data_IF_731627170569
#
_entry.id   IF_731627170569
#
_cell.length_a   1.000
_cell.length_b   1.000
_cell.length_c   1.000
_cell.angle_alpha   90.00
_cell.angle_beta   90.00
_cell.angle_gamma   90.00
#
_symmetry.space_group_name_H-M   'P 1'
#
loop_
_entity.id
_entity.type
_entity.pdbx_description
1 polymer ?
#
# COMPACT_ATOMS: atom_id res chain seq x y z
N UNK A 1 8.04 15.50 6.46
CA UNK A 1 6.93 15.02 5.76
C UNK A 1 5.43 15.18 5.34
N UNK A 2 4.92 15.20 4.49
CA UNK A 2 3.51 15.60 4.74
C UNK A 2 2.99 14.24 4.63
N UNK A 3 1.59 14.54 5.33
CA UNK A 3 0.18 13.50 5.79
C UNK A 3 -0.34 13.75 4.25
N UNK A 4 0.03 12.05 4.02
CA UNK A 4 -0.94 11.81 1.84
C UNK A 4 -2.68 11.86 2.79
N UNK A 5 -3.44 12.63 2.12
CA UNK A 5 -4.94 12.92 2.83
C UNK A 5 -5.87 11.93 2.14
N UNK A 6 -7.12 11.78 2.67
CA UNK A 6 -7.80 10.68 2.18
C UNK A 6 -8.24 10.96 0.51
N UNK A 7 -8.49 12.18 -0.31
CA UNK A 7 -8.57 12.23 -1.49
C UNK A 7 -7.19 11.42 -2.59
N UNK A 8 -5.91 11.87 -1.84
CA UNK A 8 -4.75 11.79 -2.44
C UNK A 8 -4.64 10.14 -2.00
N UNK A 9 -5.09 9.50 -1.23
CA UNK A 9 -5.11 7.91 -1.16
C UNK A 9 -5.96 7.16 -2.03
N UNK A 10 -7.21 7.84 -2.01
CA UNK A 10 -7.76 7.02 -3.23
C UNK A 10 -7.54 7.66 -4.52
N UNK A 11 -6.64 8.61 -4.60
CA UNK A 11 -6.23 8.64 -6.26
C UNK A 11 -5.28 7.34 -6.63
N UNK A 12 -4.02 7.03 -5.40
CA UNK A 12 -3.53 5.97 -5.40
C UNK A 12 -3.80 4.42 -5.44
N UNK A 13 -4.67 4.39 -4.64
CA UNK A 13 -5.94 3.24 -4.76
C UNK A 13 -6.30 2.87 -6.25
N UNK A 14 -6.86 4.18 -6.89
CA UNK A 14 -7.51 4.06 -7.86
C UNK A 14 -6.55 3.58 -9.10
N UNK A 15 -5.54 4.14 -9.16
CA UNK A 15 -4.31 3.72 -10.13
C UNK A 15 -3.53 2.41 -9.79
N UNK A 16 -3.47 1.78 -9.23
CA UNK A 16 -3.32 0.96 -8.93
C UNK A 16 -3.81 -0.24 -9.05
N UNK A 17 -5.27 -0.40 -8.89
CA UNK A 17 -6.68 -1.26 -9.29
C UNK A 17 -6.32 -0.31 -10.87
N UNK A 18 -6.39 0.38 -11.72
CA UNK A 18 -6.59 0.34 -12.66
C UNK A 18 -5.54 -0.10 -13.85
N UNK A 19 -3.94 0.20 -12.93
CA UNK A 19 -2.71 -0.35 -14.15
C UNK A 19 -2.48 -2.11 -13.35
N UNK A 20 -2.93 -2.93 -12.61
CA UNK A 20 -2.69 -3.64 -12.05
C UNK A 20 -3.89 -4.82 -11.74
N UNK A 21 -5.29 -4.12 -11.41
CA UNK A 21 -6.52 -5.15 -11.17
C UNK A 21 -6.14 -5.25 -10.06
N UNK A 22 -5.07 -5.17 -9.33
CA UNK A 22 -5.19 -5.60 -7.41
C UNK A 22 -6.26 -4.35 -6.56
N UNK A 23 -7.00 -4.53 -6.10
CA UNK A 23 -8.02 -4.34 -5.06
C UNK A 23 -7.01 -4.01 -3.72
N UNK A 24 -6.77 -2.59 -3.23
CA UNK A 24 -6.15 -2.77 -2.01
C UNK A 24 -7.10 -2.32 -0.56
N UNK A 25 -7.73 -3.26 -0.28
CA UNK A 25 -8.32 -3.11 0.90
C UNK A 25 -8.03 -2.16 2.02
N UNK A 26 -9.02 -1.44 2.52
CA UNK A 26 -8.68 -0.45 3.76
C UNK A 26 -7.30 -0.52 4.65
N UNK A 27 -7.21 -1.63 5.17
CA UNK A 27 -6.98 -2.23 5.74
C UNK A 27 -4.97 -2.15 5.42
N UNK A 28 -4.85 -1.85 4.12
CA UNK A 28 -3.84 -1.47 3.55
C UNK A 28 -3.10 -0.19 3.31
N UNK A 29 -4.04 0.73 3.84
CA UNK A 29 -3.72 2.39 3.51
C UNK A 29 -2.42 2.28 4.15
N UNK A 30 -1.95 1.83 5.24
CA UNK A 30 -0.77 2.46 6.00
C UNK A 30 0.82 1.70 5.06
N UNK A 31 0.16 0.60 4.44
CA UNK A 31 1.28 -0.08 3.77
C UNK A 31 1.44 0.83 2.71
N UNK A 32 0.49 1.40 1.63
CA UNK A 32 0.63 2.04 0.32
C UNK A 32 1.34 3.15 0.91
N UNK A 33 0.97 4.15 1.94
CA UNK A 33 1.58 5.34 1.91
C UNK A 33 2.79 5.65 2.54
N UNK A 34 3.14 4.22 3.51
CA UNK A 34 4.43 3.96 3.88
C UNK A 34 5.52 3.81 2.50
N UNK A 35 5.14 2.55 1.77
CA UNK A 35 5.92 2.40 0.47
C UNK A 35 6.04 3.76 -0.61
N UNK A 36 4.95 4.66 -0.87
CA UNK A 36 4.59 5.53 -1.63
C UNK A 36 5.98 6.69 -0.66
N UNK A 37 5.76 7.02 0.13
CA UNK A 37 6.37 7.96 1.23
C UNK A 37 8.14 7.26 1.14
N UNK A 38 8.37 5.64 1.19
CA UNK A 38 9.71 5.50 0.79
C UNK A 38 10.35 6.21 -0.67
N UNK A 39 9.58 5.53 -1.27
CA UNK A 39 9.76 6.26 -2.87
C UNK A 39 10.41 6.98 -2.82
N UNK A 40 9.34 8.34 -2.77
CA UNK A 40 9.49 9.84 -2.60
C UNK A 40 10.57 10.25 -2.15
N UNK A 41 11.23 9.66 -0.88
CA UNK A 41 12.53 10.10 -0.14
C UNK A 41 13.64 9.89 -0.78
N UNK A 42 13.37 8.21 -1.60
CA UNK A 42 14.68 8.05 -2.25
C UNK A 42 14.59 8.67 -3.53
N UNK A 43 13.79 9.37 -4.13
CA UNK A 43 13.44 9.95 -5.54
C UNK A 43 14.03 11.67 -5.53
N UNK A 44 13.71 11.88 -4.19
CA UNK A 44 13.81 13.83 -4.16
C UNK A 44 12.39 14.49 -3.69
N UNK A 45 11.57 13.79 -3.68
CA UNK A 45 10.04 14.51 -3.95
C UNK A 45 9.52 14.53 -2.48
N UNK A 46 9.06 15.49 -2.04
CA UNK A 46 8.38 16.03 -0.93
C UNK A 46 6.95 16.34 -1.04
N UNK A 47 6.43 16.28 -2.04
CA UNK A 47 4.67 16.33 -2.38
C UNK A 47 4.41 15.52 -3.08
N UNK A 48 3.13 14.56 -2.63
CA UNK A 48 2.43 13.49 -3.44
C UNK A 48 1.93 13.84 -4.73
N UNK A 49 1.86 14.83 -4.83
CA UNK A 49 0.87 15.16 -6.06
C UNK A 49 1.83 15.58 -7.04
N UNK A 50 2.98 15.78 -6.92
CA UNK A 50 4.14 16.44 -7.72
C UNK A 50 4.76 15.01 -8.18
N UNK A 51 4.93 13.95 -7.31
CA UNK A 51 5.64 12.31 -7.43
C UNK A 51 4.26 11.65 -8.16
N UNK A 52 2.96 11.73 -7.84
CA UNK A 52 1.90 11.04 -8.34
C UNK A 52 2.46 11.64 -10.23
N UNK A 53 2.05 12.77 -10.02
CA UNK A 53 2.13 13.41 -12.10
C UNK A 53 3.59 12.61 -12.35
N UNK A 54 4.45 12.47 -11.64
CA UNK A 54 5.92 11.83 -12.31
C UNK A 54 5.64 10.24 -12.60
N UNK A 55 4.55 9.54 -11.55
CA UNK A 55 4.43 8.05 -11.75
C UNK A 55 3.45 8.34 -13.51
N UNK A 56 2.51 9.07 -14.07
CA UNK A 56 1.82 9.20 -14.75
C UNK A 56 2.54 9.95 -16.14
N UNK A 57 3.55 10.43 -15.57
CA UNK A 57 4.62 10.88 -16.66
C UNK A 57 5.68 10.14 -17.84
N UNK A 58 4.81 9.89 -18.55
CA UNK A 58 4.90 8.88 -20.11
C UNK A 58 5.77 7.71 -20.04
N UNK A 59 7.05 7.38 -20.59
CA UNK A 59 7.55 6.81 -20.57
C UNK A 59 8.51 6.38 -19.34
N UNK A 60 8.88 7.35 -19.08
CA UNK A 60 10.00 7.35 -17.71
C UNK A 60 9.00 7.32 -16.36
N UNK A 61 7.80 7.48 -16.78
CA UNK A 61 6.83 7.55 -15.29
C UNK A 61 6.44 6.00 -15.16
N UNK A 62 6.37 4.90 -16.48
CA UNK A 62 6.25 3.81 -16.73
C UNK A 62 7.33 2.80 -15.73
N UNK A 63 8.92 3.47 -15.85
CA UNK A 63 9.41 2.57 -15.27
C UNK A 63 9.55 3.11 -13.73
N UNK A 64 9.19 4.11 -13.27
CA UNK A 64 8.76 4.21 -11.79
C UNK A 64 7.81 3.85 -10.87
N UNK A 65 6.79 3.81 -12.45
CA UNK A 65 5.77 3.16 -11.50
C UNK A 65 5.64 1.48 -11.61
N UNK A 66 6.20 0.93 -12.62
CA UNK A 66 7.04 -0.56 -12.62
C UNK A 66 7.64 -0.65 -11.02
N UNK A 67 8.71 0.07 -10.78
CA UNK A 67 9.23 -0.07 -9.88
C UNK A 67 8.63 0.15 -8.56
N UNK A 68 7.78 0.78 -8.48
CA UNK A 68 6.65 1.02 -7.30
C UNK A 68 5.75 0.24 -6.88
N UNK A 69 5.44 -0.30 -7.91
CA UNK A 69 4.22 -2.19 -7.80
C UNK A 69 4.89 -2.71 -7.45
N UNK A 70 6.09 -3.37 -8.17
CA UNK A 70 7.49 -4.85 -7.91
C UNK A 70 7.07 -4.44 -6.27
N UNK A 71 7.71 -3.33 -5.90
CA UNK A 71 7.80 -3.00 -4.23
C UNK A 71 6.80 -3.20 -3.25
N UNK A 72 5.62 -2.42 -3.93
CA UNK A 72 3.99 -2.84 -3.05
C UNK A 72 3.75 -4.25 -2.96
N UNK A 73 4.20 -5.37 -4.04
CA UNK A 73 3.45 -6.42 -4.29
C UNK A 73 4.45 -7.44 -3.85
N UNK A 74 6.14 -7.39 -3.76
CA UNK A 74 6.94 -8.47 -3.28
C UNK A 74 6.78 -8.71 -1.80
N UNK A 75 7.07 -6.80 -0.93
CA UNK A 75 6.29 -6.81 0.13
C UNK A 75 5.03 -7.52 0.24
N UNK A 76 3.95 -7.85 -0.16
CA UNK A 76 2.97 -8.69 -0.31
C UNK A 76 3.08 -10.10 0.02
N UNK A 77 3.26 -10.78 -0.76
CA UNK A 77 3.97 -12.37 -0.63
C UNK A 77 4.72 -12.64 0.49
N UNK A 78 5.44 -11.43 1.12
CA UNK A 78 6.15 -11.63 2.09
C UNK A 78 5.13 -12.07 3.33
N UNK A 79 4.40 -10.42 3.23
CA UNK A 79 3.60 -10.18 4.80
C UNK A 79 2.38 -11.44 4.99
N UNK A 80 1.99 -11.63 3.74
CA UNK A 80 0.92 -13.18 3.88
C UNK A 80 1.44 -14.20 4.25
N UNK A 81 2.81 -14.58 4.64
CA UNK A 81 3.39 -15.54 4.99
C UNK A 81 3.57 -15.56 6.81
N UNK A 82 2.84 -14.91 7.38
CA UNK A 82 2.29 -14.17 9.06
C UNK A 82 1.05 -14.01 9.66
N UNK A 83 -0.07 -14.52 8.88
CA UNK A 83 -1.14 -13.79 9.52
C UNK A 83 -1.16 -15.00 11.00
N UNK A 84 -0.84 -14.52 12.12
CA UNK A 84 -0.80 -15.06 13.32
C UNK A 84 -2.43 -15.30 13.51
N UNK A 85 -2.38 -16.42 13.06
CA UNK A 85 -3.59 -17.27 14.31
C UNK A 85 -4.59 -16.08 14.88
N UNK A 86 -5.59 -15.13 14.11
CA UNK A 86 -6.58 -14.95 14.79
C UNK A 86 -7.73 -15.89 15.07
N UNK A 87 -7.31 -16.86 16.00
CA UNK A 87 -8.49 -17.73 16.07
C UNK A 87 -8.41 -17.17 17.59
N UNK A 88 -9.67 -16.25 17.41
CA UNK A 88 -10.73 -15.45 19.17
C UNK A 88 -10.97 -17.27 19.11
N UNK A 89 -10.34 -18.00 20.34
CA UNK A 89 -11.20 -19.07 21.37
C UNK A 89 -12.11 -18.26 21.73
N UNK A 90 -13.34 -18.23 21.77
CA UNK A 90 -14.27 -18.18 22.92
C UNK A 90 -14.45 -18.09 24.09
N UNK A 91 -14.64 -17.73 25.15
CA UNK A 91 -14.18 -18.11 26.90
C UNK A 91 -14.61 -19.51 26.60
N UNK A 92 -13.52 -20.22 27.97
CA UNK A 92 -13.73 -20.66 28.89
C UNK A 92 -14.90 -20.36 29.38
N UNK A 93 -16.01 -22.03 29.60
CA UNK A 93 -16.46 -22.08 30.71
C UNK A 93 -17.04 -23.23 30.24
N UNK A 94 -16.11 -24.46 30.93
CA UNK A 94 -16.74 -25.80 31.06
C UNK A 94 -17.86 -25.99 32.52
N UNK A 95 -18.76 -25.97 32.22
CA UNK A 95 -18.97 -26.08 33.75
C UNK A 95 -19.04 -27.09 34.56
N UNK A 96 -18.33 -27.21 35.74
CA UNK A 96 -18.04 -27.97 36.85
C UNK A 96 -19.09 -28.72 37.04
N UNK A 97 -18.79 -30.26 37.88
CA UNK A 97 -20.01 -31.26 38.16
C UNK A 97 -20.86 -32.47 37.69
#
# INVERSE_FOLDING_TARGET
MPSMGDEEFSRWVDLLERRTGVVVPPGRKTFLVTGVRTRMRETGYDNFDRYFNEVLNGACGAIEWSTLVDRLTVHETRFFRHQPSLQMIAGEWLPGS
#
